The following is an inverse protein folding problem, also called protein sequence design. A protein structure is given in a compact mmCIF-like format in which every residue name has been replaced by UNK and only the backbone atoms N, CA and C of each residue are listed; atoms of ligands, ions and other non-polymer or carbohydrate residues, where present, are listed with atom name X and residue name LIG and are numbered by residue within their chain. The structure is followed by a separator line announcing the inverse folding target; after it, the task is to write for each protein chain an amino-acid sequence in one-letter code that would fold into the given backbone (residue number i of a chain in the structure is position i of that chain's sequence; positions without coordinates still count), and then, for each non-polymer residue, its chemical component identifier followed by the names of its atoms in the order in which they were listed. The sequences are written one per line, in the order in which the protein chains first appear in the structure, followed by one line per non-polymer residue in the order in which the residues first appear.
data_IF_090817764328
#
_entry.id   IF_090817764328
#
_cell.length_a   1.000
_cell.length_b   1.000
_cell.length_c   1.000
_cell.angle_alpha   90.00
_cell.angle_beta   90.00
_cell.angle_gamma   90.00
#
_symmetry.space_group_name_H-M   'P 1'
#
loop_
_entity.id
_entity.type
_entity.pdbx_description
1 polymer ?
#
# COMPACT_ATOMS: atom_id res chain seq x y z
N UNK A 1 -5.97 -10.82 6.73
CA UNK A 1 -6.82 -9.11 6.29
C UNK A 1 -8.12 -10.30 6.98
N UNK A 2 -9.12 -9.01 6.88
CA UNK A 2 -10.58 -8.79 6.88
C UNK A 2 -10.79 -8.04 7.52
N UNK A 3 -12.19 -8.12 7.24
CA UNK A 3 -13.34 -6.87 7.95
C UNK A 3 -13.70 -6.68 9.29
N UNK A 4 -13.65 -6.15 9.89
CA UNK A 4 -14.56 -5.43 10.87
C UNK A 4 -15.35 -4.27 10.95
N UNK A 5 -16.64 -4.38 11.10
CA UNK A 5 -17.28 -3.34 11.37
C UNK A 5 -17.62 -2.30 10.42
N UNK A 6 -16.56 -1.22 10.33
CA UNK A 6 -16.28 0.19 9.36
C UNK A 6 -15.25 -0.15 8.94
N UNK A 7 -14.22 -1.02 9.05
CA UNK A 7 -12.75 -1.28 8.42
C UNK A 7 -12.41 -2.35 8.14
N UNK A 8 -11.48 -1.97 7.26
CA UNK A 8 -10.87 -3.82 6.61
C UNK A 8 -9.62 -3.16 8.12
N UNK A 9 -8.98 -4.59 8.16
CA UNK A 9 -7.47 -4.76 9.10
C UNK A 9 -6.55 -5.71 8.08
N UNK A 10 -5.50 -5.54 8.00
CA UNK A 10 -4.48 -6.53 7.82
C UNK A 10 -3.32 -6.43 9.41
N UNK A 11 -2.94 -7.94 9.32
CA UNK A 11 -1.64 -7.82 9.83
C UNK A 11 -0.72 -8.50 9.58
N UNK A 12 0.70 -7.68 10.28
CA UNK A 12 2.09 -8.50 9.44
C UNK A 12 2.62 -9.38 10.03
N UNK A 13 3.15 -10.63 9.38
CA UNK A 13 3.58 -11.51 10.64
C UNK A 13 5.19 -11.38 10.76
N UNK A 14 5.69 -9.85 10.27
CA UNK A 14 6.80 -9.34 10.72
C UNK A 14 7.12 -8.09 10.52
N UNK A 15 7.99 -7.55 11.70
CA UNK A 15 8.22 -6.18 11.23
C UNK A 15 9.25 -5.89 11.65
N UNK A 16 9.58 -4.42 11.60
CA UNK A 16 11.19 -3.91 12.06
C UNK A 16 11.79 -4.30 13.59
N UNK A 17 10.49 -4.20 14.39
CA UNK A 17 10.12 -4.12 15.43
C UNK A 17 9.85 -5.01 16.10
N UNK A 18 9.34 -5.98 15.43
CA UNK A 18 8.91 -7.53 15.84
C UNK A 18 9.40 -8.65 14.78
N UNK A 19 10.98 -9.19 14.82
CA UNK A 19 10.93 -10.06 13.72
C UNK A 19 11.10 -11.36 14.10
N UNK A 20 10.36 -11.40 15.05
CA UNK A 20 10.00 -13.40 16.03
C UNK A 20 8.90 -13.20 15.43
N UNK A 21 7.73 -12.12 15.25
CA UNK A 21 6.42 -12.06 14.65
C UNK A 21 5.64 -12.34 15.95
N UNK A 22 6.00 -12.56 17.49
CA UNK A 22 4.94 -13.12 18.71
C UNK A 22 4.23 -12.11 18.46
N UNK A 23 4.10 -10.67 18.10
CA UNK A 23 3.37 -9.34 18.34
C UNK A 23 2.40 -9.25 16.57
N UNK A 24 1.17 -10.25 17.11
CA UNK A 24 0.15 -9.83 16.23
C UNK A 24 -0.52 -8.58 16.61
N UNK A 25 -0.06 -7.63 16.23
CA UNK A 25 -1.05 -6.14 16.04
C UNK A 25 -1.27 -5.93 14.78
N UNK A 26 -2.62 -5.99 14.38
CA UNK A 26 -3.42 -5.67 13.36
C UNK A 26 -3.58 -4.04 13.07
N UNK A 27 -3.62 -3.73 11.83
CA UNK A 27 -3.60 -2.17 11.42
C UNK A 27 -4.88 -2.36 10.51
N UNK A 28 -5.47 -1.34 11.25
CA UNK A 28 -6.85 -0.94 10.75
C UNK A 28 -7.14 -0.03 9.12
N UNK A 29 -7.64 -0.24 8.78
CA UNK A 29 -7.22 0.42 7.34
C UNK A 29 -8.79 0.93 7.20
N UNK A 30 -9.11 2.26 6.95
CA UNK A 30 -10.46 3.03 6.45
C UNK A 30 -10.73 3.31 5.22
N UNK A 31 -11.95 3.67 4.64
CA UNK A 31 -12.32 4.35 3.74
C UNK A 31 -11.85 5.77 3.47
N UNK A 32 -11.98 6.35 2.47
CA UNK A 32 -11.70 7.32 2.49
C UNK A 32 -12.60 7.98 1.42
N UNK A 33 -13.99 8.17 1.44
CA UNK A 33 -15.12 9.17 0.76
C UNK A 33 -14.76 10.46 0.30
N UNK A 34 -13.79 11.22 1.19
CA UNK A 34 -13.52 12.56 0.81
C UNK A 34 -12.86 12.80 -0.92
N UNK A 35 -11.86 11.92 -0.28
CA UNK A 35 -10.64 11.96 -1.31
C UNK A 35 -10.42 10.22 -1.77
N UNK A 36 -11.55 10.08 -3.43
CA UNK A 36 -11.75 8.89 -3.10
C UNK A 36 -10.20 8.01 -4.61
N UNK A 37 -9.53 9.21 -4.94
CA UNK A 37 -8.45 8.39 -5.57
C UNK A 37 -7.35 8.25 -4.88
N UNK A 38 -7.17 8.56 -3.36
CA UNK A 38 -6.53 8.11 -2.40
C UNK A 38 -6.89 6.68 -1.44
N UNK A 39 -8.29 6.75 -1.86
CA UNK A 39 -8.64 5.39 -0.57
C UNK A 39 -8.13 4.28 -1.25
N UNK A 40 -7.74 3.28 0.02
CA UNK A 40 -7.04 2.17 -0.35
C UNK A 40 -7.77 1.19 -0.36
N UNK A 41 -9.18 1.17 0.40
CA UNK A 41 -10.56 0.48 -0.16
C UNK A 41 -10.84 0.42 -1.83
N UNK A 42 -11.20 1.20 -2.21
CA UNK A 42 -11.38 1.27 -3.39
C UNK A 42 -10.48 1.43 -4.14
N UNK A 43 -8.68 1.66 -3.52
CA UNK A 43 -7.96 1.20 -4.73
C UNK A 43 -8.10 -0.53 -4.71
N UNK A 44 -8.39 -0.86 -4.03
CA UNK A 44 -8.15 -2.36 -4.14
C UNK A 44 -9.29 -3.23 -4.57
N UNK A 45 -11.16 -2.45 -4.56
CA UNK A 45 -11.82 -3.19 -5.30
C UNK A 45 -11.05 -2.78 -6.92
N UNK A 46 -10.79 -1.73 -7.26
CA UNK A 46 -10.76 -1.51 -8.60
C UNK A 46 -9.89 -2.57 -8.85
N UNK A 47 -8.40 -2.73 -8.03
CA UNK A 47 -7.61 -4.00 -8.66
C UNK A 47 -8.10 -5.41 -8.40
N UNK A 48 -9.00 -5.56 -7.65
CA UNK A 48 -9.73 -7.05 -7.47
C UNK A 48 -10.55 -7.16 -8.85
N UNK A 49 -10.85 -6.09 -9.24
CA UNK A 49 -12.03 -5.89 -10.34
C UNK A 49 -11.22 -5.66 -12.03
N UNK A 50 -10.24 -5.38 -11.87
CA UNK A 50 -9.22 -5.38 -13.09
C UNK A 50 -8.49 -6.53 -13.38
N UNK A 51 -8.00 -7.38 -12.44
CA UNK A 51 -7.22 -8.38 -12.28
C UNK A 51 -7.68 -9.55 -11.32
N UNK A 52 -7.43 -10.89 -11.64
CA UNK A 52 -7.50 -11.87 -10.70
C UNK A 52 -6.15 -12.29 -10.33
N UNK A 53 -6.25 -12.34 -8.71
CA UNK A 53 -5.48 -13.11 -8.36
C UNK A 53 -5.48 -14.06 -8.09
N UNK A 54 -4.24 -14.78 -7.83
CA UNK A 54 -3.88 -15.99 -7.43
C UNK A 54 -3.84 -16.59 -6.49
N UNK A 55 -4.51 -17.53 -5.98
CA UNK A 55 -5.38 -18.39 -4.75
C UNK A 55 -4.13 -18.57 -3.86
N UNK A 56 -3.07 -18.10 -3.92
CA UNK A 56 -2.09 -18.30 -2.64
C UNK A 56 -1.37 -16.32 -2.08
N UNK A 57 -1.62 -15.83 -3.49
CA UNK A 57 -1.23 -14.46 -3.63
C UNK A 57 -2.40 -13.77 -3.91
N UNK A 58 -2.68 -12.49 -3.43
CA UNK A 58 -2.86 -11.12 -3.67
C UNK A 58 -2.46 -10.48 -4.36
N UNK A 59 -1.25 -9.92 -4.05
CA UNK A 59 -0.20 -9.37 -5.27
C UNK A 59 0.49 -10.52 -5.86
N UNK A 60 1.01 -9.83 -7.55
CA UNK A 60 2.40 -10.86 -7.99
C UNK A 60 3.33 -10.47 -7.25
N UNK A 61 4.32 -11.14 -7.33
CA UNK A 61 5.81 -11.04 -6.91
C UNK A 61 6.39 -12.22 -5.91
N UNK A 62 7.76 -12.15 -6.24
CA UNK A 62 8.64 -13.00 -5.43
C UNK A 62 9.07 -12.20 -3.79
N UNK A 63 8.81 -13.09 -2.75
CA UNK A 63 8.83 -12.53 -1.44
C UNK A 63 10.53 -12.23 -1.10
N UNK A 64 11.18 -13.46 -1.94
CA UNK A 64 12.67 -13.45 -1.67
C UNK A 64 13.46 -12.96 -2.39
N UNK A 65 13.26 -11.67 -3.56
CA UNK A 65 13.60 -10.95 -4.33
C UNK A 65 13.42 -10.17 -4.26
N UNK A 66 12.66 -9.33 -3.98
CA UNK A 66 12.15 -7.84 -4.07
C UNK A 66 12.10 -7.10 -2.69
N UNK A 67 12.74 -6.26 -2.00
CA UNK A 67 12.99 -5.18 -1.71
C UNK A 67 11.91 -4.02 -2.03
N UNK A 68 10.96 -4.28 -3.22
CA UNK A 68 10.22 -3.59 -4.25
C UNK A 68 9.03 -3.80 -3.91
N UNK A 69 8.62 -4.04 -2.55
CA UNK A 69 7.11 -4.62 -2.29
C UNK A 69 5.91 -3.90 -3.01
N UNK A 70 6.45 -3.10 -3.83
CA UNK A 70 5.15 -3.01 -4.74
C UNK A 70 5.33 -2.36 -5.76
N UNK A 71 6.05 -2.58 -7.05
CA UNK A 71 6.03 -2.70 -8.34
C UNK A 71 5.26 -2.95 -8.98
N UNK A 72 4.07 -2.76 -9.80
CA UNK A 72 3.21 -3.78 -10.37
C UNK A 72 3.87 -3.39 -12.35
N UNK A 73 3.51 -3.88 -12.66
CA UNK A 73 3.91 -3.99 -14.03
C UNK A 73 3.11 -3.10 -15.33
N UNK A 74 1.65 -2.82 -14.86
CA UNK A 74 0.44 -2.16 -15.18
C UNK A 74 0.91 -1.20 -15.02
N UNK A 75 0.53 -0.67 -14.09
CA UNK A 75 0.82 0.31 -13.14
C UNK A 75 1.85 1.04 -13.91
N UNK A 76 3.34 0.81 -13.87
CA UNK A 76 4.26 1.35 -13.95
C UNK A 76 4.51 2.02 -15.43
N UNK A 77 3.66 1.55 -16.35
CA UNK A 77 3.54 2.42 -17.91
C UNK A 77 2.52 3.49 -17.93
N UNK A 78 1.80 3.91 -17.45
CA UNK A 78 0.95 4.49 -17.28
C UNK A 78 1.16 6.04 -16.11
N UNK A 79 1.66 5.37 -15.11
CA UNK A 79 2.22 5.54 -13.84
C UNK A 79 3.56 6.55 -14.00
N UNK A 80 4.59 5.62 -14.67
CA UNK A 80 5.74 6.25 -15.78
C UNK A 80 5.35 7.72 -16.76
N UNK A 81 4.57 7.53 -17.19
CA UNK A 81 4.37 8.80 -17.68
C UNK A 81 3.77 10.27 -17.08
N UNK A 82 2.68 9.48 -15.61
CA UNK A 82 2.13 10.47 -15.01
C UNK A 82 3.49 10.93 -14.09
N UNK A 83 3.98 10.13 -14.08
CA UNK A 83 5.34 10.68 -13.20
C UNK A 83 6.19 11.88 -14.19
N UNK A 84 6.71 11.29 -15.44
CA UNK A 84 7.43 11.93 -16.26
C UNK A 84 6.42 13.50 -16.34
N UNK A 85 5.20 13.56 -16.92
CA UNK A 85 4.05 14.49 -16.94
C UNK A 85 4.85 15.58 -15.73
N UNK A 86 4.37 15.27 -14.35
CA UNK A 86 4.20 15.90 -13.03
C UNK A 86 6.41 16.69 -13.35
N UNK A 87 7.00 16.37 -13.86
CA UNK A 87 8.42 16.35 -14.18
C UNK A 87 9.20 15.80 -13.27
N UNK A 88 9.07 15.07 -12.44
CA UNK A 88 9.67 13.81 -11.99
C UNK A 88 10.51 12.60 -12.58
N UNK A 89 11.54 12.24 -12.27
CA UNK A 89 11.86 10.86 -12.37
C UNK A 89 11.59 9.55 -11.89
N UNK A 90 11.42 8.79 -12.58
CA UNK A 90 11.16 7.33 -12.08
C UNK A 90 11.81 6.70 -11.16
N UNK A 91 13.17 6.93 -11.33
CA UNK A 91 14.18 6.74 -10.70
C UNK A 91 14.29 7.04 -8.71
N UNK A 92 13.94 8.44 -9.00
CA UNK A 92 13.50 8.92 -7.77
C UNK A 92 12.56 8.33 -6.67
N UNK A 93 11.89 7.56 -7.51
CA UNK A 93 10.27 7.36 -6.68
C UNK A 93 10.53 5.99 -6.24
N UNK A 94 11.18 5.78 -5.14
CA UNK A 94 11.42 4.08 -4.27
C UNK A 94 10.34 4.22 -2.76
N UNK A 95 10.51 3.22 -1.96
CA UNK A 95 10.23 2.74 -1.20
C UNK A 95 10.34 3.63 0.30
N UNK A 96 11.55 4.50 0.11
CA UNK A 96 11.86 5.23 1.01
C UNK A 96 11.08 7.06 0.68
N UNK A 97 11.28 7.12 -0.83
CA UNK A 97 10.05 8.47 -1.42
C UNK A 97 8.91 8.29 -0.52
N UNK A 98 8.66 6.68 -1.02
CA UNK A 98 6.85 6.72 -0.57
C UNK A 98 7.00 7.06 1.11
N UNK A 99 7.45 6.56 1.78
CA UNK A 99 7.29 6.29 3.62
C UNK A 99 7.61 7.87 3.97
N UNK A 100 8.20 8.55 2.93
CA UNK A 100 8.88 9.90 3.70
C UNK A 100 8.15 11.11 3.47
N UNK A 101 7.14 11.18 2.12
CA UNK A 101 6.18 11.78 1.66
C UNK A 101 4.93 11.63 1.69
N UNK A 102 4.22 10.74 0.81
CA UNK A 102 2.72 10.69 0.86
C UNK A 102 2.23 9.77 2.18
N UNK A 103 3.39 8.67 2.81
CA UNK A 103 2.73 8.05 3.87
C UNK A 103 3.15 8.95 4.94
N UNK A 104 3.75 9.88 5.70
CA UNK A 104 4.08 10.62 6.29
C UNK A 104 2.98 12.33 6.24
N UNK A 105 2.51 12.20 5.26
CA UNK A 105 1.60 13.37 4.72
C UNK A 105 0.21 13.00 5.50
N UNK A 106 0.06 11.85 4.96
CA UNK A 106 -1.48 10.75 5.19
C UNK A 106 -1.31 10.91 6.80
N UNK A 107 -0.51 9.97 7.39
CA UNK A 107 -0.21 10.37 8.81
C UNK A 107 -0.32 10.89 9.93
N UNK A 108 0.44 12.33 9.32
CA UNK A 108 0.88 13.03 10.40
C UNK A 108 -0.65 14.16 10.50
N UNK A 109 -1.59 13.98 10.03
CA UNK A 109 -2.75 14.92 9.87
C UNK A 109 -3.72 14.07 11.02
N UNK A 110 -3.44 13.51 11.95
CA UNK A 110 -4.05 12.86 12.75
C UNK A 110 -3.67 13.09 13.99
N UNK A 111 -4.58 14.09 14.57
CA UNK A 111 -4.99 14.71 15.78
C UNK A 111 -5.01 13.92 17.09
N UNK A 112 -4.83 12.47 17.06
CA UNK A 112 -5.03 11.41 17.87
C UNK A 112 -3.57 10.46 17.45
N UNK A 113 -2.83 10.15 18.51
CA UNK A 113 -2.19 9.15 18.42
C UNK A 113 -2.12 7.95 18.89
N UNK A 114 -1.80 6.53 18.65
CA UNK A 114 -2.59 5.44 19.77
C UNK A 114 -1.43 5.37 20.31
#
# INVERSE_FOLDING_TARGET
MGWQDDHMWVSFPKSKTDQTGERKEPKSIYANPICPEICPILALGIYLLSHTPDRSKLFPGNVAIDGRRYEYPMIRKAVCREITRLGMNREDIGTHSIRKGAATYCTSGSTHCP
#
